data_IF_594793766721
#
_entry.id   IF_594793766721
#
_cell.length_a   1.000
_cell.length_b   1.000
_cell.length_c   1.000
_cell.angle_alpha   90.00
_cell.angle_beta   90.00
_cell.angle_gamma   90.00
#
_symmetry.space_group_name_H-M   'P 1'
#
loop_
_entity.id
_entity.type
_entity.pdbx_description
1 polymer ?
#
# COMPACT_ATOMS: atom_id res chain seq x y z
N UNK A 1 27.40 21.20 16.11
CA UNK A 1 28.30 21.46 15.18
C UNK A 1 27.22 22.38 13.91
N UNK A 2 28.54 22.71 13.19
CA UNK A 2 27.90 24.00 12.05
C UNK A 2 27.65 23.33 11.33
N UNK A 3 26.30 24.04 10.68
CA UNK A 3 25.90 23.02 9.05
C UNK A 3 27.32 22.74 8.19
N UNK A 4 28.01 23.55 8.10
CA UNK A 4 29.25 23.54 7.15
C UNK A 4 29.83 22.47 7.85
N UNK A 5 30.21 22.40 8.92
CA UNK A 5 30.91 20.99 9.67
C UNK A 5 30.15 19.41 9.58
N UNK A 6 28.92 19.94 9.37
CA UNK A 6 28.44 18.50 8.89
C UNK A 6 28.04 18.33 7.33
N UNK A 7 28.19 18.98 6.79
CA UNK A 7 28.34 18.94 4.92
C UNK A 7 29.55 18.08 4.72
N UNK A 8 29.20 17.45 3.39
CA UNK A 8 30.12 15.56 2.77
C UNK A 8 29.53 15.70 2.10
N UNK A 9 30.18 14.62 0.66
CA UNK A 9 30.02 14.28 -0.89
C UNK A 9 28.85 13.95 -0.60
N UNK A 10 27.81 14.61 -1.82
CA UNK A 10 26.27 14.22 -1.74
C UNK A 10 25.78 14.80 -0.70
N UNK A 11 26.12 15.98 0.02
CA UNK A 11 25.05 16.55 1.36
C UNK A 11 26.30 17.94 1.45
N UNK A 12 25.09 19.17 0.60
CA UNK A 12 25.83 20.21 0.95
C UNK A 12 25.09 21.13 1.84
N UNK A 13 25.69 22.41 3.35
CA UNK A 13 25.48 23.13 4.08
C UNK A 13 24.44 23.55 3.69
N UNK A 14 23.94 24.20 2.95
CA UNK A 14 22.65 24.54 2.17
C UNK A 14 21.58 23.55 2.02
N UNK A 15 21.63 22.34 1.75
CA UNK A 15 20.97 21.23 2.45
C UNK A 15 20.46 20.55 3.43
N UNK A 16 21.11 20.88 4.23
CA UNK A 16 21.39 20.64 5.68
C UNK A 16 20.33 21.87 5.64
N UNK A 17 20.56 22.97 5.58
CA UNK A 17 19.76 24.45 6.18
C UNK A 17 18.34 23.84 5.79
N UNK A 18 17.85 23.34 4.87
CA UNK A 18 16.73 23.06 4.36
C UNK A 18 15.90 22.28 4.85
N UNK A 19 16.45 20.82 5.67
CA UNK A 19 15.89 19.86 6.24
C UNK A 19 15.81 20.49 7.47
N UNK A 20 17.07 21.47 8.34
CA UNK A 20 16.50 22.06 9.49
C UNK A 20 15.08 23.11 9.36
N UNK A 21 15.33 23.51 8.48
CA UNK A 21 13.83 24.37 7.67
C UNK A 21 12.60 23.62 8.07
N UNK A 22 12.63 22.44 7.71
CA UNK A 22 11.76 21.48 7.24
C UNK A 22 11.05 21.64 5.98
N UNK A 23 11.66 22.12 5.14
CA UNK A 23 11.75 22.45 3.75
C UNK A 23 12.23 20.91 2.75
N UNK A 24 12.74 19.86 3.94
CA UNK A 24 13.40 18.73 3.11
C UNK A 24 13.26 17.80 4.27
N UNK A 25 13.01 16.57 3.73
CA UNK A 25 12.53 15.49 4.09
C UNK A 25 14.70 14.48 4.05
N UNK A 26 15.20 14.31 4.77
CA UNK A 26 16.40 12.97 4.10
C UNK A 26 16.12 12.20 4.30
N UNK A 27 16.95 11.48 3.27
CA UNK A 27 16.95 9.82 3.27
C UNK A 27 17.34 9.41 4.28
N UNK A 28 16.87 8.03 4.69
CA UNK A 28 17.46 7.31 5.46
C UNK A 28 18.85 7.36 5.21
N UNK A 29 19.59 6.86 4.47
CA UNK A 29 20.91 6.91 4.38
C UNK A 29 21.53 8.28 4.73
N UNK A 30 21.01 9.30 4.25
CA UNK A 30 21.65 10.68 4.99
C UNK A 30 20.91 11.09 6.31
N UNK A 31 20.29 10.73 7.07
CA UNK A 31 19.77 10.19 8.52
C UNK A 31 21.02 9.72 9.45
N UNK A 32 21.73 8.61 8.41
CA UNK A 32 22.28 7.53 9.56
C UNK A 32 23.93 8.36 9.17
N UNK A 33 24.31 8.88 8.11
CA UNK A 33 25.53 9.61 7.84
C UNK A 33 25.45 10.81 8.56
N UNK A 34 24.50 11.67 8.72
CA UNK A 34 24.05 12.58 9.54
C UNK A 34 24.97 12.38 10.98
N UNK A 35 23.67 11.23 11.63
CA UNK A 35 23.55 11.02 13.10
C UNK A 35 25.12 10.32 13.39
N UNK A 36 26.10 9.57 12.48
CA UNK A 36 27.20 9.58 12.83
C UNK A 36 28.33 10.18 12.98
N UNK A 37 27.96 11.62 12.18
CA UNK A 37 28.84 12.66 11.97
C UNK A 37 28.46 13.54 13.37
N UNK A 38 26.67 13.68 13.91
CA UNK A 38 27.05 14.27 15.03
C UNK A 38 27.23 13.53 16.34
N UNK A 39 27.37 12.24 16.38
CA UNK A 39 27.47 11.25 17.31
C UNK A 39 26.32 11.11 17.72
N UNK A 40 25.50 10.65 17.35
CA UNK A 40 24.16 10.82 17.82
C UNK A 40 23.38 9.41 17.11
N UNK A 41 22.17 8.43 18.11
CA UNK A 41 21.46 7.50 17.44
C UNK A 41 20.51 7.83 16.02
N UNK A 42 20.64 7.59 15.04
CA UNK A 42 19.92 7.66 13.96
C UNK A 42 18.35 7.87 14.34
N UNK A 43 17.96 7.25 15.19
CA UNK A 43 16.18 7.08 15.68
C UNK A 43 16.19 8.70 16.27
N UNK A 44 17.20 9.41 17.00
CA UNK A 44 17.16 10.65 17.38
C UNK A 44 16.97 11.48 16.57
N UNK A 45 17.51 11.57 15.45
CA UNK A 45 17.41 12.39 14.06
C UNK A 45 16.23 12.34 12.84
N UNK A 46 15.51 10.92 13.23
CA UNK A 46 14.59 10.59 12.42
C UNK A 46 12.84 11.00 13.03
N UNK A 47 12.79 10.44 14.45
CA UNK A 47 11.86 10.55 15.30
C UNK A 47 11.80 11.75 16.45
N UNK A 48 12.45 12.48 17.05
CA UNK A 48 12.93 13.75 17.33
C UNK A 48 13.24 12.90 19.10
N UNK A 49 13.04 11.20 19.82
CA UNK A 49 12.82 10.71 20.77
C UNK A 49 14.41 10.96 21.59
N UNK A 50 13.92 11.58 23.00
CA UNK A 50 14.82 11.83 23.92
C UNK A 50 14.82 10.51 24.63
N UNK A 51 16.30 10.36 25.23
CA UNK A 51 17.03 9.03 25.54
C UNK A 51 16.63 8.55 26.38
N UNK A 52 14.87 8.65 27.13
CA UNK A 52 14.71 8.11 27.97
C UNK A 52 14.05 6.86 28.22
N UNK A 53 13.79 6.68 27.00
CA UNK A 53 13.02 5.16 26.95
C UNK A 53 14.35 3.98 26.46
N UNK A 54 14.53 3.09 27.02
CA UNK A 54 15.39 1.92 26.14
C UNK A 54 14.29 0.69 25.51
N UNK A 55 14.17 1.47 24.28
CA UNK A 55 13.68 1.14 23.51
C UNK A 55 14.76 -0.21 22.72
N UNK A 56 15.14 -1.53 23.13
CA UNK A 56 16.16 -2.03 22.55
C UNK A 56 17.17 -1.71 21.81
N UNK A 57 18.15 -1.57 21.41
CA UNK A 57 18.85 -1.45 19.92
C UNK A 57 18.63 -2.20 18.63
N UNK A 58 17.62 -3.61 19.04
CA UNK A 58 17.75 -4.37 18.37
C UNK A 58 16.21 -4.42 17.50
N UNK A 59 15.15 -3.73 18.36
CA UNK A 59 14.11 -3.61 17.56
C UNK A 59 14.39 -2.23 16.26
N UNK A 60 15.16 -1.20 16.76
CA UNK A 60 15.20 -0.47 15.69
C UNK A 60 16.34 -1.37 14.69
N UNK A 61 16.84 -2.14 14.73
CA UNK A 61 17.81 -2.79 14.01
C UNK A 61 16.40 -3.94 12.91
N UNK A 62 15.77 -4.43 13.44
CA UNK A 62 14.60 -4.70 13.01
C UNK A 62 13.51 -4.34 11.95
N UNK A 63 13.39 -2.96 12.57
CA UNK A 63 12.83 -1.71 11.39
C UNK A 63 13.66 -1.17 10.59
N UNK A 64 14.55 -1.00 10.35
CA UNK A 64 15.92 -0.83 9.35
C UNK A 64 15.44 -1.78 8.41
N UNK A 65 15.94 -2.92 8.92
CA UNK A 65 16.04 -4.39 8.10
C UNK A 65 14.72 -4.40 7.44
N UNK A 66 13.48 -4.11 7.90
CA UNK A 66 11.90 -4.56 7.56
C UNK A 66 11.76 -3.39 6.56
N UNK A 67 12.66 -1.92 6.40
CA UNK A 67 12.60 -0.81 5.70
C UNK A 67 13.25 -1.36 4.19
N UNK A 68 14.02 -2.18 4.40
CA UNK A 68 15.46 -2.58 3.49
C UNK A 68 14.64 -3.82 2.65
N UNK A 69 13.64 -4.25 3.08
CA UNK A 69 13.28 -5.59 2.86
C UNK A 69 13.95 -6.91 3.23
N UNK A 70 14.68 -6.76 4.18
CA UNK A 70 14.82 -7.93 4.71
C UNK A 70 14.39 -8.84 5.75
N UNK A 71 13.50 -9.06 4.95
CA UNK A 71 12.54 -9.43 6.13
C UNK A 71 12.18 -10.83 7.13
N UNK A 72 13.39 -11.79 6.35
CA UNK A 72 14.12 -12.81 7.35
C UNK A 72 14.43 -12.07 8.24
N UNK A 73 15.83 -11.38 8.16
CA UNK A 73 16.52 -9.97 9.48
C UNK A 73 15.38 -9.82 10.56
N UNK A 74 14.59 -8.63 9.46
CA UNK A 74 13.73 -8.02 10.98
C UNK A 74 12.92 -8.94 11.40
N UNK A 75 12.11 -10.53 10.86
CA UNK A 75 11.55 -11.56 11.92
C UNK A 75 12.59 -11.87 12.78
N UNK A 76 13.61 -12.80 12.58
CA UNK A 76 14.60 -12.80 13.36
C UNK A 76 14.59 -11.93 14.68
N UNK A 77 14.91 -10.86 14.51
CA UNK A 77 14.98 -9.94 15.57
C UNK A 77 13.71 -9.55 16.24
N UNK A 78 12.53 -9.50 15.40
CA UNK A 78 11.53 -9.02 16.63
C UNK A 78 10.93 -10.25 17.48
N UNK A 79 11.35 -11.92 16.66
CA UNK A 79 11.10 -12.93 17.47
C UNK A 79 11.68 -12.81 18.64
N UNK A 80 12.78 -12.69 18.97
CA UNK A 80 13.78 -12.74 19.87
C UNK A 80 13.27 -11.45 21.24
N UNK A 81 12.12 -10.70 20.77
CA UNK A 81 11.76 -9.62 21.58
C UNK A 81 10.48 -9.92 21.90
N UNK A 82 9.74 -11.02 21.81
CA UNK A 82 8.70 -11.17 22.62
C UNK A 82 8.74 -11.57 23.86
N UNK A 83 9.58 -12.05 24.04
CA UNK A 83 10.19 -12.28 26.19
C UNK A 83 9.88 -10.22 26.53
N UNK A 84 10.36 -9.42 25.94
CA UNK A 84 11.15 -8.36 26.38
C UNK A 84 10.27 -7.75 27.44
N UNK A 85 8.86 -8.13 27.84
CA UNK A 85 8.07 -7.44 28.33
C UNK A 85 6.61 -7.06 28.16
N UNK A 86 5.89 -6.68 28.17
CA UNK A 86 4.51 -6.51 27.87
C UNK A 86 4.42 -5.28 26.44
N UNK A 87 5.37 -4.36 26.61
CA UNK A 87 5.71 -3.23 25.91
C UNK A 87 6.83 -4.14 24.44
N UNK A 88 7.97 -4.52 25.06
CA UNK A 88 8.84 -5.02 24.04
C UNK A 88 8.10 -5.82 23.38
N UNK A 89 7.22 -6.83 23.71
CA UNK A 89 6.19 -7.82 23.31
C UNK A 89 5.32 -7.08 22.39
N UNK A 90 4.31 -6.34 22.67
CA UNK A 90 3.39 -5.26 21.92
C UNK A 90 4.51 -4.39 20.48
N UNK A 91 5.68 -4.05 20.82
CA UNK A 91 6.89 -4.12 19.85
C UNK A 91 7.10 -4.42 18.66
N UNK A 92 7.25 -5.80 19.44
CA UNK A 92 7.71 -6.63 18.29
C UNK A 92 6.58 -7.36 17.29
N UNK A 93 5.33 -7.42 17.97
CA UNK A 93 4.22 -7.92 17.69
C UNK A 93 3.81 -7.18 16.37
N UNK A 94 4.05 -6.02 16.60
CA UNK A 94 3.53 -4.70 15.56
C UNK A 94 4.76 -5.11 14.42
N UNK A 95 5.99 -4.80 14.83
CA UNK A 95 6.85 -5.65 13.50
C UNK A 95 6.84 -6.92 13.08
N UNK A 96 6.29 -8.17 13.56
CA UNK A 96 5.85 -9.45 13.02
C UNK A 96 5.21 -9.15 11.88
N UNK A 97 3.77 -8.45 12.48
CA UNK A 97 2.76 -8.38 11.67
C UNK A 97 2.94 -7.48 10.04
N UNK A 98 3.75 -6.77 10.61
CA UNK A 98 4.20 -5.82 8.95
C UNK A 98 5.27 -6.73 8.39
N UNK A 99 5.96 -7.60 8.77
CA UNK A 99 6.62 -8.67 8.08
C UNK A 99 5.69 -9.33 7.35
N UNK A 100 4.82 -10.50 8.25
CA UNK A 100 3.75 -10.99 7.82
C UNK A 100 2.90 -10.83 7.04
N UNK A 101 2.74 -9.20 6.68
CA UNK A 101 1.91 -7.98 5.66
C UNK A 101 2.76 -8.35 4.37
N UNK A 102 4.16 -7.89 4.40
CA UNK A 102 4.31 -8.05 3.47
C UNK A 102 5.33 -9.61 2.48
N UNK A 103 5.15 -10.56 3.09
CA UNK A 103 4.65 -11.98 2.95
C UNK A 103 3.43 -12.30 2.49
N UNK A 104 2.56 -11.39 2.64
CA UNK A 104 1.42 -11.93 1.95
C UNK A 104 0.44 -12.50 2.83
N UNK A 105 0.99 -13.32 4.42
CA UNK A 105 0.17 -14.02 5.02
C UNK A 105 -0.40 -13.18 6.20
N UNK A 106 -1.27 -13.25 5.43
CA UNK A 106 -2.56 -12.22 5.95
C UNK A 106 -2.85 -12.65 7.29
N UNK A 107 -3.30 -13.60 7.49
CA UNK A 107 -3.86 -14.25 9.31
C UNK A 107 -3.08 -14.23 10.25
N UNK A 108 -1.36 -14.44 9.83
CA UNK A 108 -0.37 -14.16 10.88
C UNK A 108 -0.48 -12.54 11.26
N UNK A 109 -0.35 -12.00 10.23
CA UNK A 109 -0.84 -10.67 10.48
C UNK A 109 -1.86 -9.84 10.96
N UNK A 110 -2.90 -10.54 10.88
CA UNK A 110 -4.38 -10.12 11.16
C UNK A 110 -3.86 -10.34 12.83
N UNK A 111 -3.36 -11.90 13.24
CA UNK A 111 -3.55 -12.52 14.45
C UNK A 111 -2.60 -11.49 15.42
N UNK A 112 -1.35 -11.16 15.05
CA UNK A 112 -0.11 -10.16 15.88
C UNK A 112 -0.88 -8.72 15.67
N UNK A 113 -1.61 -8.12 14.77
CA UNK A 113 -1.81 -6.75 14.68
C UNK A 113 -3.00 -6.21 15.47
N UNK A 114 -3.99 -7.54 15.45
CA UNK A 114 -4.80 -7.62 16.76
C UNK A 114 -4.79 -7.74 18.20
N UNK A 115 -3.78 -7.98 18.42
CA UNK A 115 -2.74 -8.40 19.79
C UNK A 115 -2.67 -6.99 20.26
N UNK A 116 -1.60 -6.42 19.40
CA UNK A 116 -1.13 -5.07 19.19
C UNK A 116 -2.47 -4.09 19.69
N UNK A 117 -3.67 -4.28 18.77
CA UNK A 117 -4.32 -2.94 19.10
C UNK A 117 -5.03 -3.51 19.94
N UNK A 118 -5.42 -4.78 20.84
CA UNK A 118 -5.75 -5.22 21.90
C UNK A 118 -5.58 -4.80 23.26
N UNK A 119 -4.07 -5.10 22.98
CA UNK A 119 -2.87 -4.42 24.25
C UNK A 119 -3.37 -2.74 24.51
N UNK A 120 -3.69 -1.87 23.55
CA UNK A 120 -3.83 -0.81 24.07
C UNK A 120 -5.19 -0.13 24.27
N UNK A 121 -5.12 0.41 25.20
CA UNK A 121 -6.39 1.50 25.49
C UNK A 121 -7.27 2.61 24.78
N UNK A 122 -6.12 2.87 23.45
CA UNK A 122 -6.26 3.87 22.60
C UNK A 122 -5.66 3.30 21.10
N UNK A 123 -6.30 3.62 19.97
CA UNK A 123 -5.59 3.51 18.72
C UNK A 123 -4.75 4.67 18.68
N UNK A 124 -4.70 6.11 18.68
CA UNK A 124 -3.84 6.79 19.03
C UNK A 124 -2.44 6.57 19.65
N UNK A 125 -2.97 5.62 20.83
CA UNK A 125 -1.98 4.49 21.48
C UNK A 125 -0.84 3.38 21.07
N UNK A 126 -1.81 2.90 20.52
CA UNK A 126 -1.45 1.93 19.34
C UNK A 126 -1.02 2.57 18.27
N UNK A 127 0.26 2.26 18.23
CA UNK A 127 1.00 3.14 16.56
C UNK A 127 0.13 3.20 15.67
N UNK A 128 0.46 3.74 14.81
CA UNK A 128 -0.75 4.56 14.16
C UNK A 128 -0.48 3.76 12.37
N UNK A 129 0.59 3.39 12.43
CA UNK A 129 1.15 2.32 11.29
C UNK A 129 0.48 1.08 11.50
N UNK A 130 0.25 0.43 12.90
CA UNK A 130 -0.21 -0.94 13.02
C UNK A 130 -1.76 -1.35 12.83
N UNK A 131 -2.35 -0.19 12.69
CA UNK A 131 -3.62 0.15 12.72
C UNK A 131 -4.19 0.34 11.49
N UNK A 132 -3.24 1.06 10.74
CA UNK A 132 -3.20 1.26 9.27
C UNK A 132 -3.05 -0.26 8.48
N UNK A 133 -1.84 -1.25 9.41
CA UNK A 133 -1.54 -2.27 8.44
C UNK A 133 -2.81 -3.37 8.69
N UNK A 134 -3.26 -3.68 10.00
CA UNK A 134 -4.61 -3.87 10.46
C UNK A 134 -5.16 -4.17 9.37
N UNK A 135 -5.60 -2.84 9.14
CA UNK A 135 -6.90 -2.61 8.07
C UNK A 135 -6.68 -2.71 6.96
N UNK A 136 -5.48 -2.78 6.33
CA UNK A 136 -4.83 -3.08 5.31
C UNK A 136 -5.15 -4.67 4.97
N UNK A 137 -4.42 -5.14 6.16
CA UNK A 137 -4.90 -6.93 5.94
C UNK A 137 -5.97 -7.49 5.93
N UNK A 138 -6.67 -6.50 6.46
CA UNK A 138 -8.11 -7.13 6.59
C UNK A 138 -8.66 -6.85 5.35
N UNK A 139 -8.87 -5.86 4.72
CA UNK A 139 -9.18 -5.23 3.18
C UNK A 139 -8.26 -6.32 2.06
N UNK A 140 -7.19 -6.55 2.56
CA UNK A 140 -6.37 -7.47 1.79
C UNK A 140 -7.12 -8.74 1.69
N UNK A 141 -7.50 -9.37 2.83
CA UNK A 141 -8.30 -11.26 3.24
C UNK A 141 -9.48 -10.78 2.49
N UNK A 142 -10.21 -9.51 1.91
CA UNK A 142 -11.12 -9.64 1.51
C UNK A 142 -12.40 -8.97 2.74
N UNK A 143 -11.97 -8.79 4.26
CA UNK A 143 -12.67 -8.68 5.13
C UNK A 143 -12.90 -7.10 5.39
N UNK A 144 -13.53 -5.93 4.27
CA UNK A 144 -13.67 -5.12 3.56
C UNK A 144 -14.48 -4.24 4.80
N UNK A 145 -15.27 -4.78 5.28
CA UNK A 145 -16.18 -4.30 6.56
C UNK A 145 -15.46 -4.03 8.07
N UNK A 146 -14.27 -5.14 8.37
CA UNK A 146 -14.08 -5.12 9.49
C UNK A 146 -12.55 -3.91 8.89
N UNK A 147 -12.54 -3.47 8.18
CA UNK A 147 -11.13 -2.67 7.77
C UNK A 147 -12.13 -1.44 7.94
N UNK A 148 -13.32 -1.33 7.73
CA UNK A 148 -13.84 0.04 7.37
C UNK A 148 -14.61 0.31 9.18
N UNK A 149 -14.90 -0.64 9.92
CA UNK A 149 -15.45 -0.10 11.13
C UNK A 149 -13.86 -0.33 12.49
N UNK A 150 -13.08 -1.12 11.90
CA UNK A 150 -11.57 -0.34 12.34
C UNK A 150 -11.45 1.27 12.59
N UNK A 151 -11.11 1.66 11.04
CA UNK A 151 -11.07 3.15 10.62
C UNK A 151 -11.81 4.19 10.67
N UNK A 152 -13.49 3.61 11.22
CA UNK A 152 -14.07 4.60 12.14
C UNK A 152 -13.78 4.78 13.38
N UNK A 153 -13.71 3.75 13.87
CA UNK A 153 -13.20 3.56 15.42
C UNK A 153 -11.98 4.50 15.44
N UNK A 154 -10.97 4.33 15.13
CA UNK A 154 -9.63 5.39 14.84
C UNK A 154 -10.02 6.50 14.54
N UNK A 155 -10.72 6.72 13.60
CA UNK A 155 -11.46 8.38 12.78
C UNK A 155 -11.93 8.99 13.94
N UNK A 156 -13.20 8.56 14.54
CA UNK A 156 -13.43 9.28 15.58
C UNK A 156 -13.18 9.56 16.51
N UNK A 157 -11.95 8.47 17.16
CA UNK A 157 -10.73 8.80 18.58
C UNK A 157 -10.26 9.87 17.83
N UNK A 158 -9.59 10.25 16.85
CA UNK A 158 -8.49 11.05 16.47
C UNK A 158 -9.73 12.53 16.40
N UNK A 159 -10.89 12.64 15.92
CA UNK A 159 -11.49 13.50 16.07
C UNK A 159 -11.76 14.42 17.54
N UNK A 160 -12.19 13.13 18.34
CA UNK A 160 -12.33 13.41 19.61
C UNK A 160 -11.45 13.82 20.66
N UNK A 161 -9.90 13.11 19.98
CA UNK A 161 -8.62 13.89 20.93
C UNK A 161 -8.28 14.92 20.39
N UNK A 162 -8.72 15.26 19.16
CA UNK A 162 -8.19 16.68 18.69
C UNK A 162 -6.90 16.25 18.01
N UNK A 163 -6.73 15.45 17.10
CA UNK A 163 -5.55 14.84 16.66
C UNK A 163 -5.78 14.87 15.01
N UNK A 164 -5.23 16.33 14.47
CA UNK A 164 -5.69 16.57 12.86
C UNK A 164 -4.98 15.49 11.99
N UNK A 165 -3.33 15.35 12.67
CA UNK A 165 -2.67 14.53 11.57
C UNK A 165 -3.32 13.42 11.54
N UNK A 166 -3.73 12.74 12.46
CA UNK A 166 -4.05 11.01 12.66
C UNK A 166 -5.42 11.11 12.17
N UNK A 167 -6.43 12.50 12.65
CA UNK A 167 -7.49 12.63 11.82
C UNK A 167 -7.51 12.36 10.37
N UNK A 168 -6.80 13.44 9.69
CA UNK A 168 -6.38 13.21 8.36
C UNK A 168 -6.35 11.88 7.89
N UNK A 169 -4.87 10.69 8.34
CA UNK A 169 -4.99 9.61 8.03
C UNK A 169 -5.91 8.43 7.98
N UNK A 170 -6.22 8.32 9.03
CA UNK A 170 -7.89 7.55 8.90
C UNK A 170 -8.86 8.24 8.06
N UNK A 171 -9.13 9.65 7.91
CA UNK A 171 -10.53 9.62 6.60
C UNK A 171 -9.58 9.41 5.39
N UNK A 172 -8.17 9.18 5.40
CA UNK A 172 -7.83 8.54 3.96
C UNK A 172 -7.58 6.97 3.50
N UNK A 173 -7.38 6.70 4.58
CA UNK A 173 -7.58 5.13 4.72
C UNK A 173 -8.99 4.66 5.19
N UNK A 174 -9.85 4.93 5.68
CA UNK A 174 -11.31 5.13 5.45
C UNK A 174 -12.19 5.97 4.30
N UNK A 175 -11.69 6.03 3.61
CA UNK A 175 -12.01 6.78 1.97
C UNK A 175 -11.79 5.71 0.84
N UNK A 176 -10.43 5.30 1.20
CA UNK A 176 -10.20 3.94 0.46
C UNK A 176 -10.76 2.72 0.67
N UNK A 177 -11.12 2.46 1.90
CA UNK A 177 -12.25 1.42 2.27
C UNK A 177 -13.47 1.70 1.94
N UNK A 178 -13.71 2.45 2.02
CA UNK A 178 -15.49 2.83 1.41
C UNK A 178 -15.07 2.48 0.16
N UNK A 179 -14.07 3.19 -0.31
CA UNK A 179 -14.28 2.91 -2.19
C UNK A 179 -14.38 1.61 -2.63
N UNK A 180 -13.18 1.07 -1.87
CA UNK A 180 -13.39 -0.35 -1.97
C UNK A 180 -14.25 -1.37 -1.94
N UNK A 181 -15.04 -1.13 -0.83
CA UNK A 181 -16.36 -1.14 -0.84
C UNK A 181 -17.71 -1.05 -1.45
N UNK A 182 -17.44 0.05 -2.76
CA UNK A 182 -18.35 0.29 -3.54
C UNK A 182 -18.86 1.48 -3.00
N UNK A 183 -18.90 2.15 -1.82
CA UNK A 183 -19.49 3.62 -1.45
C UNK A 183 -18.74 4.69 -1.54
N UNK A 184 -18.44 5.15 -2.93
CA UNK A 184 -18.08 6.23 -3.75
C UNK A 184 -18.49 7.25 -2.93
N UNK A 185 -19.77 7.79 -2.29
CA UNK A 185 -20.42 8.71 -1.84
C UNK A 185 -19.43 8.95 -0.35
N UNK A 186 -19.55 8.13 0.28
CA UNK A 186 -19.43 8.59 1.89
C UNK A 186 -17.30 8.53 1.59
N UNK A 187 -16.85 7.18 0.66
CA UNK A 187 -15.47 7.97 0.05
C UNK A 187 -15.00 9.43 -0.44
N UNK A 188 -15.52 10.19 -0.89
CA UNK A 188 -15.83 11.61 -1.36
C UNK A 188 -15.78 12.94 -0.46
N UNK A 189 -17.09 12.66 0.33
CA UNK A 189 -16.96 12.90 1.50
C UNK A 189 -16.43 12.86 2.77
N UNK A 190 -15.53 11.62 3.06
CA UNK A 190 -14.12 11.87 3.82
C UNK A 190 -13.11 12.68 3.25
N UNK A 191 -13.13 12.59 1.94
CA UNK A 191 -11.93 13.66 1.23
C UNK A 191 -12.12 14.69 0.88
N UNK A 192 -13.10 15.37 1.17
CA UNK A 192 -13.34 16.46 1.08
C UNK A 192 -13.09 17.07 2.55
N UNK A 193 -12.90 16.28 4.01
CA UNK A 193 -12.41 16.61 5.26
C UNK A 193 -11.00 16.49 4.72
N UNK A 194 -10.54 15.75 4.82
CA UNK A 194 -9.01 15.30 4.70
C UNK A 194 -8.65 16.26 3.24
N UNK A 195 -8.76 16.70 2.54
CA UNK A 195 -8.30 18.20 1.77
C UNK A 195 -8.14 19.52 2.79
N UNK A 196 -9.28 19.77 3.44
CA UNK A 196 -9.48 20.71 4.28
C UNK A 196 -8.24 20.85 5.53
N UNK A 197 -7.62 19.27 6.26
CA UNK A 197 -6.94 19.17 7.10
C UNK A 197 -5.58 19.04 6.67
N UNK A 198 -5.43 18.76 5.51
CA UNK A 198 -4.08 18.44 4.95
C UNK A 198 -3.84 19.50 4.41
N UNK A 199 -4.98 21.16 3.93
CA UNK A 199 -4.61 21.98 3.71
C UNK A 199 -3.74 23.22 4.93
N UNK A 200 -4.27 22.78 5.99
CA UNK A 200 -3.95 23.24 7.58
C UNK A 200 -2.75 22.35 8.18
N UNK A 201 -2.15 21.31 7.58
CA UNK A 201 -0.78 21.10 8.10
C UNK A 201 0.24 21.10 7.39
N UNK A 202 0.16 21.82 6.36
CA UNK A 202 1.29 22.50 5.67
C UNK A 202 2.14 21.39 5.03
N UNK A 203 1.74 19.79 5.23
CA UNK A 203 2.71 18.88 4.65
C UNK A 203 2.54 18.54 3.62
N UNK A 204 3.12 18.83 2.13
CA UNK A 204 3.06 18.67 1.19
C UNK A 204 2.82 16.93 1.10
N UNK A 205 3.24 15.91 1.46
CA UNK A 205 2.92 14.40 1.55
C UNK A 205 1.63 14.21 1.93
N UNK A 206 1.00 14.60 3.18
CA UNK A 206 0.10 14.55 3.40
C UNK A 206 -1.13 15.25 2.06
N UNK A 207 -1.35 16.32 1.81
CA UNK A 207 -1.47 16.56 0.93
C UNK A 207 -1.68 15.79 -0.52
N UNK A 208 -0.44 15.88 -1.31
CA UNK A 208 -0.10 14.51 -1.98
C UNK A 208 -1.01 12.82 -1.95
N UNK A 209 -1.24 12.50 -0.58
CA UNK A 209 -2.10 11.45 -0.25
C UNK A 209 -3.34 11.64 -0.70
N UNK A 210 -3.73 12.84 -0.07
CA UNK A 210 -5.24 13.16 -0.54
C UNK A 210 -5.47 12.82 -1.87
N UNK A 211 -4.70 13.78 -2.52
CA UNK A 211 -5.02 13.62 -4.16
C UNK A 211 -4.30 12.37 -5.22
N UNK A 212 -3.52 11.45 -4.58
CA UNK A 212 -3.64 10.08 -5.12
C UNK A 212 -4.83 9.69 -4.20
N UNK A 213 -5.53 8.99 -3.41
CA UNK A 213 -6.81 8.41 -3.19
C UNK A 213 -7.72 9.33 -3.72
N UNK A 214 -8.14 10.50 -3.82
CA UNK A 214 -8.83 11.38 -4.65
C UNK A 214 -8.71 10.73 -6.48
N UNK A 215 -7.51 9.98 -6.65
CA UNK A 215 -7.47 10.21 -8.22
C UNK A 215 -7.97 8.38 -8.39
N UNK A 216 -7.84 7.42 -7.40
CA UNK A 216 -8.07 6.39 -6.97
C UNK A 216 -9.76 5.82 -6.77
N UNK A 217 -10.57 7.14 -6.07
CA UNK A 217 -11.43 6.84 -6.36
C UNK A 217 -12.36 7.23 -7.37
N UNK A 218 -12.06 8.45 -8.08
CA UNK A 218 -12.37 8.92 -9.21
C UNK A 218 -12.20 7.78 -10.27
N UNK A 219 -10.99 6.92 -10.42
CA UNK A 219 -10.89 5.66 -11.52
C UNK A 219 -11.83 5.00 -10.94
N UNK A 220 -12.32 4.60 -9.82
CA UNK A 220 -13.76 3.38 -9.45
C UNK A 220 -14.62 4.01 -9.75
N UNK A 221 -14.71 5.03 -10.26
CA UNK A 221 -16.00 5.72 -10.37
C UNK A 221 -16.10 6.23 -12.40
N UNK A 222 -15.67 5.50 -12.93
CA UNK A 222 -15.22 5.83 -14.27
C UNK A 222 -14.83 7.41 -14.81
N UNK A 223 -14.76 7.99 -14.02
CA UNK A 223 -13.92 9.92 -13.63
C UNK A 223 -13.27 9.53 -14.46
N UNK A 224 -12.49 9.06 -15.31
CA UNK A 224 -10.93 9.24 -16.01
C UNK A 224 -10.29 10.57 -16.24
N UNK A 225 -11.06 11.64 -16.49
CA UNK A 225 -10.66 13.12 -16.44
C UNK A 225 -10.27 13.98 -14.94
N UNK A 226 -10.83 13.34 -13.96
CA UNK A 226 -10.96 13.54 -12.86
C UNK A 226 -10.02 13.31 -12.04
N UNK A 227 -9.82 11.97 -12.61
CA UNK A 227 -8.68 10.93 -11.86
C UNK A 227 -7.07 11.11 -12.33
N UNK A 228 -7.25 11.57 -13.64
CA UNK A 228 -5.77 12.27 -14.01
C UNK A 228 -5.68 13.27 -13.79
N UNK A 229 -6.66 14.74 -13.55
CA UNK A 229 -6.42 15.85 -12.92
C UNK A 229 -6.19 15.93 -11.34
N UNK A 230 -6.41 14.79 -10.63
CA UNK A 230 -5.78 14.21 -9.19
C UNK A 230 -4.64 14.03 -9.16
N UNK A 231 -4.32 12.48 -10.20
CA UNK A 231 -3.17 11.78 -10.07
C UNK A 231 -2.14 13.20 -10.38
N UNK A 232 -2.65 14.09 -11.05
CA UNK A 232 -0.85 15.35 -11.89
C UNK A 232 -1.22 15.99 -10.75
N UNK A 233 -2.03 16.36 -10.29
CA UNK A 233 -1.75 17.24 -8.37
C UNK A 233 -0.82 16.58 -7.75
N UNK A 234 -0.85 15.31 -7.50
CA UNK A 234 -0.17 14.12 -6.50
C UNK A 234 1.50 14.68 -7.03
N UNK A 235 1.32 14.22 -8.62
CA UNK A 235 3.08 14.01 -8.83
C UNK A 235 3.20 15.51 -8.93
N UNK A 236 3.21 16.92 -9.12
CA UNK A 236 3.40 18.17 -9.05
C UNK A 236 3.98 18.61 -7.78
N UNK A 237 2.93 18.04 -6.19
CA UNK A 237 3.72 18.22 -5.28
C UNK A 237 4.52 17.29 -5.01
N UNK A 238 5.08 15.96 -5.14
CA UNK A 238 5.63 15.37 -5.10
C UNK A 238 7.08 15.48 -5.31
N UNK A 239 7.09 15.60 -7.08
CA UNK A 239 8.46 16.47 -7.82
C UNK A 239 9.04 17.94 -7.56
N UNK A 240 7.93 18.40 -5.84
CA UNK A 240 9.05 19.14 -5.10
C UNK A 240 9.36 18.64 -4.02
N UNK A 241 9.24 17.57 -3.39
CA UNK A 241 10.43 16.47 -2.84
C UNK A 241 11.12 16.04 -3.54
N UNK A 242 12.36 15.30 -2.61
CA UNK A 242 12.89 14.77 -3.07
C UNK A 242 12.84 12.92 -2.45
N UNK A 243 11.56 12.84 -2.50
CA UNK A 243 11.52 11.32 -2.82
C UNK A 243 11.08 10.85 -3.74
N UNK A 244 12.13 10.31 -4.92
CA UNK A 244 12.15 9.57 -5.93
C UNK A 244 11.39 8.39 -5.67
N UNK A 245 10.99 7.79 -4.66
CA UNK A 245 10.15 6.38 -4.75
C UNK A 245 8.41 7.02 -5.09
N UNK A 246 8.49 8.28 -4.30
CA UNK A 246 7.30 8.57 -4.66
C UNK A 246 6.99 9.31 -6.10
N UNK A 247 7.69 9.96 -6.19
CA UNK A 247 7.22 10.40 -7.20
C UNK A 247 7.78 9.28 -8.54
N UNK A 248 8.30 8.13 -8.99
CA UNK A 248 8.20 7.56 -9.29
C UNK A 248 6.75 6.80 -9.06
N UNK A 249 6.10 6.08 -8.16
CA UNK A 249 4.72 5.23 -7.38
C UNK A 249 4.07 6.91 -8.66
N UNK A 250 3.88 8.11 -8.44
CA UNK A 250 3.02 8.99 -9.00
C UNK A 250 2.63 8.85 -10.45
N UNK A 251 4.30 8.50 -10.96
CA UNK A 251 3.93 8.54 -12.49
C UNK A 251 3.15 7.36 -13.25
N UNK A 252 3.58 6.63 -12.19
CA UNK A 252 2.97 4.97 -12.15
C UNK A 252 1.29 5.16 -11.74
N UNK A 253 0.66 6.36 -11.38
CA UNK A 253 -1.07 6.17 -10.98
C UNK A 253 -0.66 7.01 -11.90
N UNK A 254 -0.28 8.33 -12.54
CA UNK A 254 -0.76 8.89 -13.67
C UNK A 254 -1.03 8.06 -15.05
N UNK A 255 0.09 7.12 -14.73
CA UNK A 255 -0.01 6.17 -15.96
C UNK A 255 -1.22 5.16 -15.86
N UNK A 256 -1.16 5.08 -15.21
CA UNK A 256 -2.32 3.55 -14.73
C UNK A 256 -3.99 4.68 -15.08
N UNK A 257 -3.89 5.69 -14.82
CA UNK A 257 -5.61 6.64 -14.99
C UNK A 257 -5.05 7.11 -16.77
N UNK A 258 -3.97 7.31 -17.27
CA UNK A 258 -4.06 7.56 -18.50
C UNK A 258 -4.64 5.89 -19.37
N UNK A 259 -4.12 4.84 -18.60
CA UNK A 259 -4.70 3.67 -19.55
C UNK A 259 -6.08 3.45 -19.49
N UNK A 260 -6.93 3.52 -18.28
CA UNK A 260 -8.27 3.34 -17.79
C UNK A 260 -8.93 4.89 -18.94
N UNK A 261 -8.43 5.64 -18.96
CA UNK A 261 -8.55 6.70 -19.51
C UNK A 261 -8.80 6.53 -21.49
N UNK A 262 -8.85 5.13 -21.42
CA UNK A 262 -8.46 4.76 -23.26
C UNK A 262 -7.31 5.73 -23.82
N UNK A 263 -6.20 5.88 -23.12
CA UNK A 263 -4.92 7.00 -23.91
C UNK A 263 -3.71 6.25 -23.49
N UNK A 264 -3.77 4.76 -23.84
CA UNK A 264 -2.41 3.83 -23.47
C UNK A 264 -1.03 4.77 -24.20
N UNK A 265 -1.05 5.40 -25.24
CA UNK A 265 -0.09 5.85 -25.92
C UNK A 265 0.60 6.98 -24.67
N UNK A 266 0.01 7.55 -24.21
CA UNK A 266 0.56 8.71 -23.01
C UNK A 266 0.88 7.68 -21.90
N UNK A 267 0.52 6.64 -21.10
CA UNK A 267 1.23 5.96 -20.20
C UNK A 267 2.66 5.58 -20.69
N UNK A 268 3.19 5.04 -21.62
CA UNK A 268 4.40 4.66 -21.77
C UNK A 268 5.51 5.69 -21.79
N UNK A 269 5.45 6.74 -21.74
CA UNK A 269 6.25 7.76 -21.45
C UNK A 269 6.33 8.11 -19.90
N UNK A 270 5.37 7.87 -19.63
CA UNK A 270 5.41 7.91 -17.66
C UNK A 270 5.54 6.76 -17.47
N UNK A 271 5.40 5.94 -17.73
CA UNK A 271 6.03 4.51 -17.15
C UNK A 271 7.78 4.45 -17.06
N UNK A 272 8.21 4.92 -18.25
CA UNK A 272 10.18 5.49 -18.42
C UNK A 272 10.39 6.07 -17.44
N UNK A 273 9.71 7.39 -17.84
CA UNK A 273 10.22 8.75 -16.46
C UNK A 273 9.78 8.29 -15.21
N UNK A 274 9.12 7.37 -14.76
CA UNK A 274 8.97 6.82 -13.26
C UNK A 274 10.16 5.85 -12.91
N UNK A 275 10.23 4.70 -13.89
CA UNK A 275 11.52 3.78 -14.02
C UNK A 275 12.89 4.75 -13.40
N UNK A 276 12.97 5.97 -14.36
CA UNK A 276 14.67 6.63 -14.27
C UNK A 276 14.99 6.95 -12.57
N UNK A 277 13.49 7.65 -12.21
CA UNK A 277 13.23 7.59 -10.55
C UNK A 277 13.99 7.05 -9.80
N UNK A 278 13.38 5.45 -10.09
CA UNK A 278 13.90 4.73 -8.81
C UNK A 278 15.70 4.33 -9.01
N UNK A 279 16.26 4.86 -10.19
CA UNK A 279 17.52 4.83 -10.46
C UNK A 279 17.98 3.10 -10.07
N UNK A 280 18.92 2.55 -9.33
CA UNK A 280 19.33 1.40 -8.55
C UNK A 280 18.71 0.63 -7.49
N UNK A 281 17.81 1.44 -6.94
CA UNK A 281 16.62 1.23 -5.98
C UNK A 281 15.72 0.10 -6.25
N UNK A 282 15.53 -0.17 -7.41
CA UNK A 282 14.48 -0.59 -7.99
C UNK A 282 14.14 -1.99 -8.05
N UNK A 283 12.91 -2.02 -6.94
CA UNK A 283 12.96 -3.23 -6.55
C UNK A 283 12.02 -4.35 -6.88
N UNK A 284 12.19 -5.84 -7.38
CA UNK A 284 10.87 -6.54 -7.78
C UNK A 284 9.55 -6.32 -7.82
N UNK A 285 9.12 -6.10 -6.48
CA UNK A 285 7.53 -5.41 -6.36
C UNK A 285 7.17 -4.13 -7.17
N UNK A 286 8.08 -3.10 -7.80
CA UNK A 286 8.02 -1.68 -8.16
C UNK A 286 8.57 -2.28 -9.27
N UNK A 287 9.36 -3.10 -10.07
CA UNK A 287 9.66 -3.84 -11.20
C UNK A 287 7.85 -4.32 -11.85
N UNK A 288 7.50 -5.63 -11.16
CA UNK A 288 6.44 -6.09 -11.20
C UNK A 288 5.15 -4.61 -11.62
N UNK A 289 4.84 -4.02 -10.42
CA UNK A 289 3.70 -3.33 -10.95
C UNK A 289 4.26 -2.28 -12.35
N UNK A 290 5.04 -1.88 -12.60
CA UNK A 290 5.35 -1.40 -13.56
C UNK A 290 5.16 -2.05 -15.14
N UNK A 291 5.54 -3.29 -14.91
CA UNK A 291 5.80 -3.85 -15.77
C UNK A 291 4.33 -4.54 -16.48
N UNK A 292 3.48 -4.80 -15.42
CA UNK A 292 1.98 -4.58 -15.87
C UNK A 292 1.30 -3.71 -16.51
N UNK A 293 1.65 -2.65 -15.70
CA UNK A 293 1.16 -1.15 -16.24
C UNK A 293 1.63 -0.81 -18.00
N UNK A 294 2.90 -1.34 -17.95
CA UNK A 294 3.75 -1.33 -19.31
C UNK A 294 2.74 -2.45 -20.34
N UNK A 295 2.42 -3.54 -19.91
CA UNK A 295 1.93 -4.67 -20.65
C UNK A 295 0.35 -4.14 -21.12
N UNK A 296 -0.15 -3.78 -20.17
CA UNK A 296 -2.22 -3.08 -20.43
C UNK A 296 -1.58 -2.27 -21.61
N UNK A 297 -0.90 -1.41 -21.28
CA UNK A 297 -0.58 -0.24 -22.30
C UNK A 297 -0.83 -0.69 -23.85
N UNK A 298 0.55 -1.84 -23.56
CA UNK A 298 0.78 -1.93 -24.92
C UNK A 298 0.08 -3.32 -25.73
N UNK A 299 -0.75 -4.15 -25.10
CA UNK A 299 -2.00 -4.38 -25.05
C UNK A 299 -2.88 -3.94 -25.79
N UNK A 300 -3.65 -2.81 -25.12
CA UNK A 300 -4.25 -1.92 -25.56
C UNK A 300 -3.67 -1.00 -26.90
N UNK A 301 -2.81 -0.74 -27.02
CA UNK A 301 -2.17 -0.08 -28.15
C UNK A 301 -1.97 -1.43 -29.60
N UNK A 302 -2.67 -2.64 -29.41
CA UNK A 302 -2.06 -3.93 -30.15
C UNK A 302 -0.50 -4.47 -30.27
N UNK A 303 0.37 -4.15 -29.17
CA UNK A 303 1.52 -4.56 -29.39
C UNK A 303 1.96 -5.50 -28.95
N UNK A 304 1.28 -6.67 -29.13
CA UNK A 304 0.93 -8.06 -28.68
C UNK A 304 2.47 -8.39 -28.80
N UNK A 305 3.90 -8.66 -29.62
CA UNK A 305 5.23 -9.15 -29.46
C UNK A 305 5.46 -8.17 -28.02
N UNK A 306 5.96 -6.96 -27.94
CA UNK A 306 6.08 -6.20 -27.08
C UNK A 306 5.54 -6.25 -25.92
N UNK A 307 4.54 -6.51 -25.35
CA UNK A 307 4.08 -7.12 -24.47
C UNK A 307 4.33 -8.34 -23.64
N UNK A 308 4.38 -9.08 -24.69
CA UNK A 308 5.38 -10.50 -24.32
C UNK A 308 6.07 -10.18 -23.79
N UNK A 309 7.34 -9.21 -24.37
CA UNK A 309 8.83 -9.66 -23.80
C UNK A 309 9.08 -8.63 -22.44
N UNK A 310 7.77 -7.48 -22.40
CA UNK A 310 7.79 -7.14 -20.70
C UNK A 310 7.48 -7.92 -20.13
N UNK A 311 6.39 -8.95 -20.45
CA UNK A 311 5.77 -10.06 -19.52
C UNK A 311 7.12 -10.89 -18.84
N UNK A 312 7.97 -11.27 -20.31
CA UNK A 312 8.75 -12.60 -19.99
C UNK A 312 9.74 -12.01 -18.85
N UNK A 313 9.98 -10.64 -19.34
CA UNK A 313 11.20 -9.94 -18.19
C UNK A 313 10.47 -10.11 -16.30
N UNK A 314 9.46 -9.75 -16.63
CA UNK A 314 9.20 -9.60 -15.08
C UNK A 314 8.41 -10.50 -14.91
N UNK A 315 7.85 -11.59 -15.09
CA UNK A 315 6.87 -12.78 -14.59
C UNK A 315 7.65 -13.45 -13.43
N UNK A 316 8.80 -13.21 -13.41
CA UNK A 316 9.29 -13.76 -11.75
C UNK A 316 9.74 -12.81 -10.45
N UNK A 317 8.77 -11.84 -11.11
CA UNK A 317 9.01 -10.56 -10.22
C UNK A 317 7.01 -10.54 -9.27
N UNK A 318 6.30 -10.99 -10.13
CA UNK A 318 5.05 -11.52 -9.72
C UNK A 318 4.64 -11.63 -8.16
N UNK A 319 5.57 -12.59 -7.89
CA UNK A 319 5.67 -12.94 -6.56
C UNK A 319 6.11 -12.26 -5.82
N UNK A 320 6.49 -10.84 -6.13
CA UNK A 320 6.72 -9.60 -4.79
C UNK A 320 5.51 -9.23 -4.51
N UNK A 321 4.74 -9.05 -5.45
CA UNK A 321 3.24 -8.51 -5.52
C UNK A 321 2.18 -9.08 -4.12
N UNK A 322 1.75 -8.14 -3.92
CA UNK A 322 0.79 -8.63 -2.60
C UNK A 322 -0.45 -9.45 -3.12
N UNK A 323 -1.11 -10.49 -2.70
CA UNK A 323 -2.30 -11.67 -3.49
C UNK A 323 -3.31 -10.79 -3.96
N UNK A 324 -3.89 -9.51 -4.13
CA UNK A 324 -5.13 -8.91 -5.21
C UNK A 324 -4.47 -8.74 -6.17
N UNK A 325 -3.21 -7.58 -6.06
CA UNK A 325 -2.35 -7.40 -7.44
C UNK A 325 -1.50 -8.24 -7.74
N UNK A 326 -1.64 -9.45 -7.93
CA UNK A 326 -0.75 -10.49 -7.83
C UNK A 326 -1.76 -11.29 -9.06
N UNK A 327 -2.50 -11.29 -8.10
CA UNK A 327 -4.19 -12.12 -8.77
C UNK A 327 -4.47 -11.06 -10.35
N UNK A 328 -4.67 -10.05 -10.22
CA UNK A 328 -4.49 -9.32 -10.99
C UNK A 328 -3.76 -8.94 -12.39
N UNK A 329 -2.51 -8.89 -11.94
CA UNK A 329 -1.02 -9.13 -12.52
C UNK A 329 -1.60 -10.76 -13.46
N UNK A 330 -1.91 -11.72 -13.00
CA UNK A 330 -1.53 -12.99 -13.26
C UNK A 330 -2.81 -12.70 -14.82
N UNK A 331 -3.69 -12.11 -14.18
CA UNK A 331 -5.22 -12.07 -15.66
C UNK A 331 -4.56 -11.29 -16.67
N UNK A 332 -3.58 -10.15 -16.54
CA UNK A 332 -2.49 -9.14 -17.63
C UNK A 332 -1.75 -10.46 -18.39
N UNK A 333 -1.07 -11.27 -17.35
CA UNK A 333 -0.50 -12.24 -18.32
C UNK A 333 -0.66 -13.11 -19.06
N UNK A 334 -2.13 -13.76 -18.52
CA UNK A 334 -3.21 -14.09 -19.63
C UNK A 334 -3.66 -13.55 -20.65
N UNK A 335 -4.36 -12.11 -20.62
CA UNK A 335 -4.27 -11.46 -21.83
C UNK A 335 -2.95 -11.16 -23.02
N UNK A 336 -2.06 -11.27 -21.99
CA UNK A 336 -0.86 -11.11 -23.45
C UNK A 336 -0.71 -12.52 -23.56
N UNK A 337 -0.77 -13.49 -23.22
CA UNK A 337 -0.06 -15.20 -23.37
C UNK A 337 -1.48 -15.63 -24.27
N UNK A 338 -3.20 -14.89 -24.07
CA UNK A 338 -3.83 -14.95 -25.96
C UNK A 338 -3.76 -14.30 -26.57
N UNK A 339 -3.46 -12.84 -26.76
CA UNK A 339 -3.41 -12.43 -27.29
C UNK A 339 -2.45 -12.56 -28.50
N UNK A 340 -0.81 -13.63 -27.95
CA UNK A 340 -0.05 -14.16 -28.71
C UNK A 340 -0.39 -15.27 -29.36
N UNK A 341 -1.51 -15.31 -29.04
CA UNK A 341 -2.06 -17.25 -29.43
C UNK A 341 -1.58 -18.29 -28.72
N UNK A 342 -0.82 -17.94 -27.28
CA UNK A 342 -0.51 -19.32 -26.31
C UNK A 342 -2.18 -19.60 -25.45
N UNK A 343 -2.92 -20.13 -26.30
CA UNK A 343 -3.69 -20.44 -25.27
C UNK A 343 -3.97 -21.12 -24.14
N UNK A 344 -3.08 -22.11 -24.36
CA UNK A 344 -2.37 -23.21 -23.09
C UNK A 344 -2.34 -22.13 -21.56
N UNK A 345 -1.24 -21.65 -22.16
CA UNK A 345 -0.63 -20.69 -20.27
C UNK A 345 -1.91 -19.52 -20.38
N UNK A 346 -2.18 -19.29 -21.60
CA UNK A 346 -3.60 -17.83 -21.03
C UNK A 346 -4.18 -18.54 -20.12
N UNK A 347 -5.02 -19.74 -20.35
CA UNK A 347 -5.98 -20.69 -19.32
C UNK A 347 -5.28 -20.94 -18.11
N UNK A 348 -3.92 -21.60 -17.93
CA UNK A 348 -3.06 -21.77 -16.95
C UNK A 348 -3.09 -20.51 -16.18
N UNK A 349 -2.89 -19.24 -16.36
CA UNK A 349 -2.45 -17.92 -15.42
C UNK A 349 -3.49 -17.00 -15.80
N UNK A 350 -5.07 -17.27 -15.77
CA UNK A 350 -6.48 -17.14 -15.53
C UNK A 350 -6.99 -17.81 -14.84
N UNK A 351 -6.74 -19.22 -14.38
CA UNK A 351 -7.04 -20.33 -13.24
C UNK A 351 -6.06 -19.28 -12.08
N UNK A 352 -4.66 -19.58 -12.17
CA UNK A 352 -4.06 -18.78 -11.28
C UNK A 352 -4.74 -17.76 -10.36
N UNK A 353 -5.09 -16.08 -11.41
CA UNK A 353 -5.78 -15.44 -10.65
C UNK A 353 -7.00 -15.56 -10.26
N UNK A 354 -8.09 -16.14 -10.75
CA UNK A 354 -9.24 -16.58 -10.02
C UNK A 354 -9.49 -17.19 -9.16
N UNK A 355 -8.36 -17.99 -9.22
CA UNK A 355 -8.35 -19.38 -7.26
C UNK A 355 -7.46 -18.19 -6.42
N UNK A 356 -6.23 -17.53 -6.82
CA UNK A 356 -6.08 -16.69 -5.89
C UNK A 356 -6.58 -15.50 -4.94
N UNK A 357 -7.30 -14.75 -6.40
CA UNK A 357 -8.68 -13.68 -5.71
C UNK A 357 -9.57 -14.19 -5.29
N UNK A 358 -10.32 -15.60 -5.44
CA UNK A 358 -10.97 -16.49 -4.52
C UNK A 358 -10.81 -16.59 -3.21
N UNK A 359 -9.06 -16.90 -3.19
CA UNK A 359 -9.45 -17.60 -1.80
C UNK A 359 -8.51 -15.98 -0.98
N UNK A 360 -7.67 -15.34 -1.06
CA UNK A 360 -7.03 -14.31 -0.38
C UNK A 360 -7.26 -12.50 -0.86
N UNK A 361 -8.47 -12.83 -1.75
CA UNK A 361 -8.51 -11.20 -1.78
C UNK A 361 -9.92 -10.72 -3.01
N UNK A 362 -10.72 -10.04 -2.77
CA UNK A 362 -12.09 -9.95 -3.90
C UNK A 362 -11.94 -8.72 -4.53
N UNK A 363 -10.91 -7.58 -4.50
CA UNK A 363 -11.33 -6.42 -5.04
C UNK A 363 -11.33 -6.46 -6.23
N UNK A 364 -10.88 -7.56 -7.04
CA UNK A 364 -10.69 -7.97 -8.46
C UNK A 364 -11.16 -9.14 -9.20
N UNK A 365 -11.81 -9.95 -7.95
CA UNK A 365 -12.31 -10.86 -8.72
C UNK A 365 -13.13 -11.03 -9.76
N UNK A 366 -14.39 -9.98 -9.60
CA UNK A 366 -15.20 -10.36 -10.81
C UNK A 366 -15.00 -9.51 -12.21
N UNK A 367 -14.17 -8.71 -11.70
CA UNK A 367 -13.28 -8.22 -13.51
C UNK A 367 -12.72 -9.25 -13.84
N UNK A 368 -11.79 -10.04 -13.04
CA UNK A 368 -11.14 -11.47 -13.40
C UNK A 368 -11.46 -12.36 -14.04
N UNK A 369 -12.92 -12.68 -12.95
CA UNK A 369 -13.85 -13.85 -13.67
C UNK A 369 -14.46 -13.36 -14.87
N UNK A 370 -14.67 -12.28 -15.06
CA UNK A 370 -15.21 -11.24 -16.52
C UNK A 370 -14.64 -12.05 -17.46
N UNK A 371 -13.10 -11.55 -17.28
CA UNK A 371 -12.19 -11.90 -18.63
C UNK A 371 -11.72 -12.80 -19.09
N UNK A 372 -11.56 -13.93 -17.78
CA UNK A 372 -11.70 -14.92 -17.87
C UNK A 372 -12.66 -16.06 -18.84
N UNK A 373 -13.85 -15.35 -18.33
CA UNK A 373 -15.06 -15.79 -19.37
C UNK A 373 -15.31 -16.22 -20.67
N UNK A 374 -14.79 -14.58 -21.30
CA UNK A 374 -15.18 -13.90 -22.19
C UNK A 374 -13.40 -14.98 -23.09
N UNK A 375 -12.47 -14.77 -22.40
CA UNK A 375 -11.66 -15.86 -22.91
C UNK A 375 -11.99 -17.54 -23.35
N UNK A 376 -12.95 -18.01 -22.10
CA UNK A 376 -13.36 -19.47 -22.42
C UNK A 376 -14.56 -19.42 -23.54
N UNK A 377 -15.33 -18.44 -23.12
CA UNK A 377 -16.46 -18.11 -24.67
C UNK A 377 -15.95 -18.19 -25.76
N UNK A 378 -14.81 -17.21 -25.92
CA UNK A 378 -13.93 -17.15 -27.45
C UNK A 378 -13.35 -19.37 -27.83
N UNK A 379 -13.29 -19.64 -26.54
CA UNK A 379 -12.42 -21.20 -26.93
C UNK A 379 -14.01 -22.39 -26.98
N UNK A 380 -15.43 -21.34 -26.53
CA UNK A 380 -16.47 -22.55 -27.02
C UNK A 380 -16.97 -23.12 -25.19
N UNK A 381 -15.90 -22.78 -24.12
CA UNK A 381 -16.41 -23.35 -23.25
C UNK A 381 -17.09 -22.31 -22.30
N UNK A 382 -18.70 -22.23 -23.08
CA UNK A 382 -19.51 -21.38 -22.37
C UNK A 382 -20.34 -22.35 -20.92
N UNK A 383 -20.46 -23.59 -20.90
CA UNK A 383 -20.46 -23.91 -19.11
C UNK A 383 -19.37 -23.91 -18.36
N UNK A 384 -18.30 -23.65 -18.86
CA UNK A 384 -16.96 -23.03 -17.36
C UNK A 384 -16.91 -21.79 -17.25
N UNK A 385 -17.15 -20.84 -18.38
CA UNK A 385 -17.34 -19.64 -18.31
C UNK A 385 -18.55 -19.32 -17.39
N UNK A 386 -19.50 -19.85 -17.70
CA UNK A 386 -20.84 -19.12 -16.37
C UNK A 386 -20.38 -20.12 -15.32
N UNK A 387 -19.58 -21.29 -15.12
CA UNK A 387 -19.03 -21.97 -13.59
C UNK A 387 -18.50 -20.78 -12.99
N UNK A 388 -17.38 -20.28 -13.66
CA UNK A 388 -16.79 -18.66 -13.28
C UNK A 388 -17.39 -17.31 -12.98
N UNK A 389 -17.72 -17.38 -13.40
CA UNK A 389 -18.98 -15.81 -13.12
C UNK A 389 -19.75 -16.69 -11.92
N UNK A 390 -20.29 -17.44 -11.78
CA UNK A 390 -21.18 -17.80 -10.61
C UNK A 390 -20.66 -18.07 -9.53
N UNK A 391 -19.66 -18.58 -9.51
CA UNK A 391 -18.49 -18.77 -8.38
C UNK A 391 -17.70 -17.51 -7.90
N UNK A 392 -17.51 -16.17 -8.90
CA UNK A 392 -17.44 -14.52 -8.38
C UNK A 392 -17.89 -14.45 -7.41
N UNK A 393 -19.27 -14.38 -8.13
CA UNK A 393 -20.81 -13.64 -7.30
C UNK A 393 -21.07 -13.66 -6.01
N UNK A 394 -20.64 -15.51 -5.96
CA UNK A 394 -20.90 -15.65 -4.30
C UNK A 394 -20.55 -14.91 -3.18
N UNK A 395 -21.82 -14.57 -2.65
CA UNK A 395 -21.30 -14.64 -1.28
C UNK A 395 -20.35 -15.24 -0.55
N UNK A 396 -19.06 -15.04 0.19
CA UNK A 396 -18.39 -16.21 1.40
C UNK A 396 -19.04 -16.25 2.35
N UNK A 397 -19.67 -17.41 2.42
CA UNK A 397 -20.42 -18.26 3.58
C UNK A 397 -19.92 -18.31 5.35
N UNK A 398 -18.85 -17.71 5.23
CA UNK A 398 -17.66 -17.99 6.45
C UNK A 398 -16.86 -16.75 6.56
N UNK A 399 -17.66 -15.82 7.06
CA UNK A 399 -17.07 -14.81 7.50
C UNK A 399 -16.63 -14.89 9.45
N UNK A 400 -15.63 -15.19 9.79
CA UNK A 400 -15.40 -15.04 11.30
C UNK A 400 -15.88 -13.99 12.33
N UNK A 401 -17.05 -13.74 12.88
CA UNK A 401 -17.22 -12.90 13.59
C UNK A 401 -16.38 -11.96 14.70
N UNK A 402 -16.10 -10.64 14.15
CA UNK A 402 -15.55 -10.07 14.55
C UNK A 402 -15.21 -10.03 16.08
N UNK A 403 -13.69 -10.68 16.72
CA UNK A 403 -13.49 -10.67 18.00
C UNK A 403 -13.39 -9.02 18.65
N UNK A 404 -14.12 -7.75 18.58
CA UNK A 404 -14.20 -6.72 19.21
C UNK A 404 -15.71 -6.66 19.62
N UNK A 405 -16.86 -7.01 19.35
CA UNK A 405 -18.02 -7.10 19.63
C UNK A 405 -18.54 -7.87 21.18
N UNK A 406 -17.28 -8.96 21.68
CA UNK A 406 -17.70 -9.55 23.08
C UNK A 406 -17.29 -9.00 24.04
N UNK A 407 -16.20 -7.87 24.28
CA UNK A 407 -16.11 -7.43 25.04
C UNK A 407 -16.94 -6.03 25.92
N UNK A 408 -18.09 -5.67 25.47
CA UNK A 408 -19.04 -4.12 25.49
C UNK A 408 -20.18 -4.55 26.93
N UNK A 409 -19.83 -5.68 26.69
CA UNK A 409 -21.92 -5.97 27.71
C UNK A 409 -21.46 -6.89 29.04
N UNK A 410 -20.48 -7.28 29.46
CA UNK A 410 -20.25 -7.28 30.80
C UNK A 410 -19.68 -6.79 31.93
N UNK A 411 -19.43 -5.27 31.78
CA UNK A 411 -19.48 -4.74 32.91
C UNK A 411 -20.90 -3.44 32.94
N UNK A 412 -22.26 -4.44 33.07
CA UNK A 412 -23.36 -3.44 33.39
C UNK A 412 -24.06 -3.79 34.03
N UNK A 413 -23.61 -5.12 34.82
CA UNK A 413 -24.46 -5.92 35.95
C UNK A 413 -24.03 -5.98 37.12
N UNK A 414 -23.99 -4.99 37.92
CA UNK A 414 -23.39 -5.04 39.44
C UNK A 414 -23.49 -3.95 40.28
N UNK A 415 -24.17 -3.37 40.87
CA UNK A 415 -24.35 -2.79 41.66
C UNK A 415 -24.81 -1.10 41.29
#
# INVERSE_FOLDING_TARGET
MSQRQLSFEGCSAAYISRIEAGERVPSLQLIHELASRLNVPAEYLARGVDENEPVGGDIVEADVALRLGELDLAAEIYETRLTDGPQGRLAALAGLGLVALRRGKLDQAIGHLEEVVAGRTSFLLADPSSVDALGRAYALRGDIESAIALFERARAEAETAGVPLELLRFCVLLANARADNGDVVAARSLLATAIGLAAESRDPLALARVYWTQSRVHVLNDQSRLARHFARKALEILERTENDAYIAMAYHLLAYTEIEGGAPERALPLLTEGRARFGSEFAPIDEAKFAIEEARALLALRKKAAAAKVIARAIHHLEALEPPDRGRAFAIVADTFAAAGDRLRAKEFYEKAVNMLSLEGRPYLVEVAGRYAEFLEDEGDTAHALQVLKSAIRPRTDSPTPLLESRSLERGAGR
#
